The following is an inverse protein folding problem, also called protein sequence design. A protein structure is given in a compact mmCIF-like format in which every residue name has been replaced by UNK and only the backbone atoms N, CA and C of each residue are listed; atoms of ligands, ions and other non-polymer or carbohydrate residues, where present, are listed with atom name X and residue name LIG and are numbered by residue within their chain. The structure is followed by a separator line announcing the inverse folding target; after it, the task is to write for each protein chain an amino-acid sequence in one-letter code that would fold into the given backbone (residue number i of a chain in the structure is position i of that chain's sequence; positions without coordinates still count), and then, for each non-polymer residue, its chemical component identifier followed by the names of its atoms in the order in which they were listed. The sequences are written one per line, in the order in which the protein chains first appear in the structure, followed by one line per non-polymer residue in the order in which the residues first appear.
data_IF_153233579488
#
_entry.id   IF_153233579488
#
_cell.length_a   1.000
_cell.length_b   1.000
_cell.length_c   1.000
_cell.angle_alpha   90.00
_cell.angle_beta   90.00
_cell.angle_gamma   90.00
#
_symmetry.space_group_name_H-M   'P 1'
#
loop_
_entity.id
_entity.type
_entity.pdbx_description
1 polymer ?
#
# COMPACT_ATOMS: atom_id res chain seq x y z
N UNK A 1 -9.92 7.24 -10.73
CA UNK A 1 -9.17 8.27 -9.90
C UNK A 1 -8.00 7.64 -9.53
N UNK A 2 -6.85 8.45 -9.02
CA UNK A 2 -5.92 7.65 -8.54
C UNK A 2 -5.64 7.69 -7.09
N UNK A 3 -5.31 6.34 -6.31
CA UNK A 3 -5.18 6.25 -5.04
C UNK A 3 -4.31 6.63 -4.22
N UNK A 4 -5.11 7.51 -3.48
CA UNK A 4 -4.26 8.72 -2.75
C UNK A 4 -3.35 7.66 -1.47
N UNK A 5 -4.14 6.95 -1.34
CA UNK A 5 -3.35 5.71 -0.30
C UNK A 5 -2.16 5.83 -0.76
N UNK A 6 -2.01 4.67 -1.97
CA UNK A 6 -0.87 4.22 -2.84
C UNK A 6 0.04 4.96 -2.87
N UNK A 7 -0.53 6.58 -3.82
CA UNK A 7 0.68 8.06 -3.90
C UNK A 7 1.14 8.57 -2.47
N UNK A 8 0.56 8.76 -1.52
CA UNK A 8 0.98 9.05 -0.54
C UNK A 8 2.35 7.94 0.08
N UNK A 9 2.14 6.40 0.12
CA UNK A 9 3.42 5.70 -0.07
C UNK A 9 4.52 5.77 -1.00
N UNK A 10 4.09 6.30 -2.45
CA UNK A 10 5.06 6.32 -3.49
C UNK A 10 6.02 7.69 -2.64
N UNK A 11 5.24 8.71 -2.14
CA UNK A 11 5.73 9.85 -2.36
C UNK A 11 7.17 9.42 -1.18
N UNK A 12 6.47 9.09 -0.12
CA UNK A 12 7.57 8.25 1.05
C UNK A 12 8.93 7.59 0.40
N UNK A 13 8.86 7.09 -0.59
CA UNK A 13 9.83 6.52 -1.88
C UNK A 13 10.22 7.12 -2.87
N UNK A 14 10.02 7.80 -2.96
CA UNK A 14 10.26 9.05 -4.52
C UNK A 14 9.52 8.30 -5.71
N UNK A 15 9.72 7.15 -5.95
CA UNK A 15 8.95 6.41 -7.33
C UNK A 15 8.17 5.18 -7.11
N UNK A 16 7.71 4.77 -7.51
CA UNK A 16 6.78 3.43 -7.94
C UNK A 16 8.28 2.20 -7.78
N UNK A 17 8.93 1.96 -8.70
CA UNK A 17 9.73 1.00 -8.53
C UNK A 17 10.61 0.95 -6.93
N UNK A 18 10.96 2.35 -6.36
CA UNK A 18 11.69 2.18 -5.13
C UNK A 18 10.20 1.50 -3.86
N UNK A 19 9.17 1.76 -4.10
CA UNK A 19 8.21 1.19 -3.54
C UNK A 19 8.09 -0.33 -3.77
N UNK A 20 8.08 -0.62 -4.54
CA UNK A 20 8.04 -1.92 -5.23
C UNK A 20 9.14 -2.92 -4.50
N UNK A 21 10.71 -2.22 -4.72
CA UNK A 21 11.32 -3.02 -4.32
C UNK A 21 11.40 -3.02 -2.98
N UNK A 22 10.94 -2.41 -2.30
CA UNK A 22 10.81 -2.14 -0.93
C UNK A 22 9.75 -3.38 -0.19
N UNK A 23 9.19 -3.24 -1.06
CA UNK A 23 7.48 -4.46 -0.46
C UNK A 23 8.09 -5.59 -1.05
N UNK A 24 8.78 -6.22 -2.06
CA UNK A 24 9.43 -7.00 -2.77
C UNK A 24 8.20 -7.56 -3.61
N UNK A 25 7.57 -6.87 -4.73
CA UNK A 25 6.77 -6.55 -5.55
C UNK A 25 7.17 -6.60 -6.69
N UNK A 26 6.47 -6.12 -8.01
CA UNK A 26 6.76 -5.56 -9.30
C UNK A 26 5.99 -4.27 -9.41
N UNK A 27 6.60 -3.69 -10.35
CA UNK A 27 6.25 -2.51 -10.14
C UNK A 27 4.67 -1.76 -10.85
N UNK A 28 4.58 -3.19 -11.61
CA UNK A 28 3.16 -3.26 -12.65
C UNK A 28 2.25 -3.40 -11.17
N UNK A 29 2.66 -4.38 -9.82
CA UNK A 29 1.54 -4.17 -9.18
C UNK A 29 1.20 -2.79 -8.27
N UNK A 30 2.02 -1.88 -8.14
CA UNK A 30 2.01 -0.67 -7.56
C UNK A 30 1.23 -0.04 -8.77
N UNK A 31 1.72 0.06 -10.15
CA UNK A 31 1.04 1.14 -11.13
C UNK A 31 -0.57 0.47 -11.07
N UNK A 32 -1.12 -1.22 -11.18
CA UNK A 32 -2.36 -1.11 -10.57
C UNK A 32 -3.11 -0.51 -9.49
N UNK A 33 -2.77 -0.58 -8.38
CA UNK A 33 -3.31 -0.29 -7.21
C UNK A 33 -3.32 1.61 -6.79
N UNK A 34 -2.48 2.01 -7.75
CA UNK A 34 -2.37 3.50 -8.01
C UNK A 34 -3.51 4.04 -8.65
N UNK A 35 -3.86 2.75 -9.89
CA UNK A 35 -4.81 3.29 -10.69
C UNK A 35 -6.49 2.92 -10.44
N UNK A 36 -6.21 2.41 -8.88
CA UNK A 36 -7.75 1.94 -8.50
C UNK A 36 -8.14 0.10 -9.04
N UNK A 37 -6.70 -0.42 -9.22
CA UNK A 37 -7.07 -2.38 -8.72
C UNK A 37 -6.76 -2.52 -7.07
N UNK A 38 -7.87 -3.25 -6.95
CA UNK A 38 -7.41 -3.95 -5.62
C UNK A 38 -6.26 -4.70 -5.16
N UNK A 39 -5.91 -4.45 -3.68
CA UNK A 39 -4.81 -4.83 -2.90
C UNK A 39 -4.89 -5.82 -2.29
N UNK A 40 -4.26 -6.61 -1.68
CA UNK A 40 -4.52 -7.37 -0.72
C UNK A 40 -3.90 -7.26 0.59
N UNK A 41 -4.74 -7.58 2.03
CA UNK A 41 -3.97 -7.21 3.08
C UNK A 41 -2.38 -8.04 3.30
N UNK A 42 -2.37 -8.78 2.97
CA UNK A 42 -0.48 -9.24 2.70
C UNK A 42 -0.30 -8.00 1.94
N UNK A 43 -0.40 -7.41 0.86
CA UNK A 43 0.48 -6.11 0.63
C UNK A 43 0.22 -4.96 0.92
N UNK A 44 -0.70 -4.83 1.81
CA UNK A 44 -1.03 -3.92 2.33
C UNK A 44 -0.06 -3.85 3.98
N UNK A 45 -0.27 -5.11 4.40
CA UNK A 45 0.77 -4.72 5.64
C UNK A 45 2.23 -5.13 5.29
N UNK A 46 2.81 -5.48 3.87
CA UNK A 46 4.26 -5.08 3.30
C UNK A 46 4.25 -3.56 3.15
N UNK A 47 3.37 -2.53 2.89
CA UNK A 47 3.57 -1.63 2.66
C UNK A 47 3.47 -0.58 3.63
N UNK A 48 2.88 -1.01 4.98
CA UNK A 48 2.59 -0.48 6.50
C UNK A 48 4.16 -0.57 6.88
N UNK A 49 4.74 -2.15 6.66
CA UNK A 49 6.24 -2.18 7.20
C UNK A 49 7.51 -1.48 6.67
N UNK A 50 7.20 -1.33 5.00
CA UNK A 50 7.89 -0.88 4.22
C UNK A 50 7.86 0.84 4.44
N UNK A 51 6.83 1.65 5.49
CA UNK A 51 6.66 3.25 5.19
C UNK A 51 6.64 3.12 7.09
N UNK A 52 7.50 2.50 7.96
CA UNK A 52 7.32 2.38 9.09
C UNK A 52 6.10 2.72 9.74
N UNK A 53 4.83 2.28 9.42
CA UNK A 53 3.59 2.47 9.96
C UNK A 53 2.52 3.95 9.47
N UNK A 54 3.28 4.53 8.59
CA UNK A 54 3.10 6.26 7.94
C UNK A 54 1.64 5.59 6.99
N UNK A 55 2.01 4.40 6.50
CA UNK A 55 0.74 4.06 5.56
C UNK A 55 -0.04 2.82 6.14
N UNK A 56 -1.16 2.71 6.81
CA UNK A 56 -1.16 1.83 7.74
C UNK A 56 -2.46 0.75 6.80
N UNK A 57 -2.08 0.09 7.07
CA UNK A 57 -2.90 -1.23 5.92
C UNK A 57 -5.18 -0.92 6.10
N UNK A 58 -5.22 -0.44 7.06
CA UNK A 58 -6.99 -0.03 7.18
C UNK A 58 -6.91 1.46 6.48
N UNK A 59 -5.95 1.83 5.84
CA UNK A 59 -6.13 2.72 4.81
C UNK A 59 -6.58 2.75 3.52
N UNK A 60 -6.18 1.73 3.32
CA UNK A 60 -6.49 0.54 2.07
C UNK A 60 -8.23 0.19 1.83
N UNK A 61 -8.64 -0.49 2.87
CA UNK A 61 -9.96 -0.74 2.99
C UNK A 61 -10.29 -0.76 4.87
N UNK A 62 -11.68 -0.72 4.87
CA UNK A 62 -12.06 -0.62 6.36
C UNK A 62 -12.14 -2.47 6.81
N UNK A 63 -12.26 -3.34 5.87
CA UNK A 63 -12.22 -5.00 6.20
C UNK A 63 -11.03 -5.21 7.13
N UNK A 64 -9.70 -4.37 6.30
CA UNK A 64 -8.56 -4.86 6.77
C UNK A 64 -8.38 -4.29 8.55
N UNK A 65 -9.19 -3.35 8.60
CA UNK A 65 -9.24 -3.34 10.25
C UNK A 65 -9.68 -4.29 10.83
N UNK A 66 -10.71 -4.70 10.75
CA UNK A 66 -11.93 -5.64 11.24
C UNK A 66 -10.65 -7.22 10.89
N UNK A 67 -10.07 -7.29 10.30
CA UNK A 67 -9.05 -8.57 9.40
C UNK A 67 -7.97 -8.79 11.20
N UNK A 68 -7.67 -7.09 11.24
CA UNK A 68 -6.60 -7.29 12.26
C UNK A 68 -7.07 -6.42 13.27
N UNK A 69 -8.38 -6.92 13.78
CA UNK A 69 -8.45 -6.29 15.14
C UNK A 69 -8.54 -4.96 15.45
N UNK A 70 -7.91 -4.22 14.78
CA UNK A 70 -7.45 -2.77 14.82
C UNK A 70 -8.79 -1.95 15.43
N UNK A 71 -10.38 -2.08 15.69
CA UNK A 71 -11.40 -1.45 15.94
C UNK A 71 -10.90 -0.31 17.36
#
# INVERSE_FOLDING_TARGET
MMNKTILKAIKIFKSQQALAAACGVSQNAVSKWLNGGSISLENALKIEKATNGKVKAEMFSKEFSSLLARN
#
